data_IF_156814705934
#
_entry.id   IF_156814705934
#
_cell.length_a   1.000
_cell.length_b   1.000
_cell.length_c   1.000
_cell.angle_alpha   90.00
_cell.angle_beta   90.00
_cell.angle_gamma   90.00
#
_symmetry.space_group_name_H-M   'P 1'
#
loop_
_entity.id
_entity.type
_entity.pdbx_description
1 polymer ?
#
# COMPACT_ATOMS: atom_id res chain seq x y z
N UNK A 1 -27.04 23.13 34.85
CA UNK A 1 -26.14 22.62 35.26
C UNK A 1 -25.27 23.88 35.11
N UNK A 2 -23.86 24.33 36.43
CA UNK A 2 -23.59 25.74 36.13
C UNK A 2 -22.68 25.51 35.13
N UNK A 3 -21.94 27.03 34.73
CA UNK A 3 -21.45 27.23 33.81
C UNK A 3 -20.24 27.10 33.95
N UNK A 4 -19.20 26.43 35.05
CA UNK A 4 -17.74 25.81 35.17
C UNK A 4 -17.72 24.33 35.06
N UNK A 5 -19.50 23.44 35.04
CA UNK A 5 -19.45 22.04 34.55
C UNK A 5 -19.30 22.10 32.87
N UNK A 6 -19.69 22.99 32.26
CA UNK A 6 -20.07 23.26 30.66
C UNK A 6 -18.77 23.27 30.08
N UNK A 7 -17.61 24.50 30.55
CA UNK A 7 -16.02 24.63 30.65
C UNK A 7 -15.32 23.70 30.48
N UNK A 8 -15.21 23.13 31.94
CA UNK A 8 -14.69 21.84 32.45
C UNK A 8 -14.68 20.69 31.51
N UNK A 9 -16.03 20.10 30.90
CA UNK A 9 -16.73 19.27 30.17
C UNK A 9 -16.24 19.54 28.73
N UNK A 10 -15.96 20.95 27.99
CA UNK A 10 -15.73 21.68 27.13
C UNK A 10 -13.85 21.66 26.96
N UNK A 11 -12.97 21.81 27.91
CA UNK A 11 -12.15 21.20 27.95
C UNK A 11 -11.30 19.82 28.12
N UNK A 12 -12.00 18.82 28.69
CA UNK A 12 -11.79 17.62 28.52
C UNK A 12 -12.04 16.73 27.17
N UNK A 13 -13.25 17.56 26.33
CA UNK A 13 -13.57 17.19 25.15
C UNK A 13 -12.46 17.65 24.07
N UNK A 14 -12.18 18.96 24.06
CA UNK A 14 -11.27 19.51 23.03
C UNK A 14 -9.85 18.43 23.74
N UNK A 15 -9.04 18.49 24.89
CA UNK A 15 -8.21 17.73 25.32
C UNK A 15 -7.94 16.25 24.58
N UNK A 16 -9.16 15.68 24.42
CA UNK A 16 -9.18 14.14 24.08
C UNK A 16 -9.79 13.61 22.49
N UNK A 17 -10.81 14.94 21.97
CA UNK A 17 -11.43 14.02 21.02
C UNK A 17 -10.67 14.91 19.87
N UNK A 18 -9.72 16.24 19.98
CA UNK A 18 -8.66 17.07 18.85
C UNK A 18 -7.42 16.12 18.63
N UNK A 19 -6.99 15.37 19.66
CA UNK A 19 -6.40 14.20 19.45
C UNK A 19 -6.59 13.15 18.72
N UNK A 20 -7.65 12.63 18.79
CA UNK A 20 -7.84 11.14 18.40
C UNK A 20 -8.56 11.18 16.99
N UNK A 21 -9.29 12.60 16.59
CA UNK A 21 -9.56 13.24 15.07
C UNK A 21 -8.16 13.24 14.50
N UNK A 22 -6.91 14.06 14.73
CA UNK A 22 -5.86 14.31 14.20
C UNK A 22 -4.77 13.04 13.92
N UNK A 23 -5.05 11.97 15.28
CA UNK A 23 -4.22 10.73 15.02
C UNK A 23 -4.77 9.84 13.93
N UNK A 24 -6.43 9.89 13.73
CA UNK A 24 -7.47 9.20 13.22
C UNK A 24 -6.80 9.78 11.61
N UNK A 25 -6.66 11.55 11.21
CA UNK A 25 -6.91 11.87 9.64
C UNK A 25 -5.67 11.48 9.47
N UNK A 26 -4.39 11.36 10.55
CA UNK A 26 -2.45 10.82 9.77
C UNK A 26 -2.84 9.47 9.92
N UNK A 27 -3.49 8.38 10.52
CA UNK A 27 -3.26 7.27 10.20
C UNK A 27 -4.33 6.85 8.60
N UNK A 28 -5.03 7.73 7.69
CA UNK A 28 -6.17 7.55 6.68
C UNK A 28 -4.92 8.49 5.58
N UNK A 29 -4.19 9.15 5.76
CA UNK A 29 -3.73 9.97 5.22
C UNK A 29 -1.85 9.60 4.67
N UNK A 30 -1.74 8.54 5.87
CA UNK A 30 -0.46 7.67 5.79
C UNK A 30 -0.34 7.03 4.36
N UNK A 31 1.14 6.71 3.60
CA UNK A 31 0.86 6.46 2.10
C UNK A 31 1.56 4.97 2.64
N UNK A 32 0.87 4.06 3.04
CA UNK A 32 1.65 2.72 3.38
C UNK A 32 2.02 2.42 2.05
N UNK A 33 3.27 1.86 2.23
CA UNK A 33 3.97 1.39 0.93
C UNK A 33 4.82 -0.14 1.65
N UNK A 34 5.35 -1.27 0.69
CA UNK A 34 6.17 -2.12 1.68
C UNK A 34 7.52 -1.93 0.45
N UNK A 35 8.55 -1.53 1.12
CA UNK A 35 9.64 -0.94 0.49
C UNK A 35 10.71 -1.85 0.75
N UNK A 36 11.99 -1.88 0.74
CA UNK A 36 13.43 -2.39 0.93
C UNK A 36 13.12 -3.93 0.81
N UNK A 37 12.18 -5.00 0.14
CA UNK A 37 12.54 -6.35 -0.21
C UNK A 37 13.21 -6.24 -1.33
N UNK A 38 14.19 -7.40 -1.50
CA UNK A 38 15.25 -7.55 -2.38
C UNK A 38 15.64 -7.83 -3.70
N UNK A 39 16.03 -7.39 -3.95
CA UNK A 39 16.39 -7.83 -6.29
C UNK A 39 16.54 -9.25 -6.44
N UNK A 40 16.29 -10.47 -5.02
CA UNK A 40 16.49 -11.56 -5.18
C UNK A 40 15.37 -12.33 -6.15
N UNK A 41 13.79 -12.00 -6.02
CA UNK A 41 12.71 -12.18 -6.43
C UNK A 41 12.50 -11.72 -7.59
N UNK A 42 12.56 -12.91 -9.09
CA UNK A 42 12.49 -12.71 -10.32
C UNK A 42 11.24 -13.19 -10.40
N UNK A 43 10.17 -13.72 -9.60
CA UNK A 43 8.90 -13.89 -10.01
C UNK A 43 8.31 -13.35 -8.77
N UNK A 44 6.68 -12.86 -9.29
CA UNK A 44 5.73 -12.46 -8.59
C UNK A 44 4.51 -12.93 -9.35
N UNK A 45 3.95 -14.26 -7.91
CA UNK A 45 2.65 -14.69 -8.15
C UNK A 45 1.64 -13.90 -6.86
N UNK A 46 0.70 -13.54 -8.08
CA UNK A 46 -0.67 -13.04 -7.30
C UNK A 46 -1.91 -13.54 -7.26
N UNK A 47 -2.20 -13.93 -5.78
CA UNK A 47 -3.31 -14.52 -5.61
C UNK A 47 -4.08 -14.09 -5.35
N UNK A 48 -4.90 -12.97 -5.70
CA UNK A 48 -6.09 -12.54 -5.48
C UNK A 48 -7.03 -12.53 -6.06
N UNK A 49 -8.30 -13.27 -6.41
CA UNK A 49 -9.57 -13.21 -7.45
C UNK A 49 -10.08 -11.62 -7.77
N UNK A 50 -10.04 -11.10 -7.43
CA UNK A 50 -10.48 -9.62 -7.17
C UNK A 50 -9.90 -8.79 -8.09
N UNK A 51 -8.83 -9.24 -8.46
CA UNK A 51 -7.52 -8.22 -9.49
C UNK A 51 -7.79 -8.91 -10.81
N UNK A 52 -7.61 -8.17 -11.79
CA UNK A 52 -7.81 -8.88 -13.09
C UNK A 52 -6.02 -7.98 -13.66
N UNK A 53 -5.84 -8.67 -14.60
CA UNK A 53 -4.64 -8.24 -15.41
C UNK A 53 -4.50 -6.38 -15.18
N UNK A 54 -5.72 -5.60 -15.80
CA UNK A 54 -5.48 -4.05 -16.00
C UNK A 54 -5.46 -3.39 -14.53
N UNK A 55 -5.75 -4.10 -13.52
CA UNK A 55 -5.75 -3.56 -12.12
C UNK A 55 -4.29 -3.87 -11.80
N UNK A 56 -3.34 -4.45 -12.57
CA UNK A 56 -1.68 -4.31 -12.00
C UNK A 56 -0.85 -3.18 -13.04
N UNK A 57 -0.13 -2.65 -12.31
CA UNK A 57 0.61 -1.78 -13.02
C UNK A 57 2.01 -1.65 -12.49
N UNK A 58 2.55 -2.52 -13.37
CA UNK A 58 4.45 -3.21 -13.39
C UNK A 58 4.79 -1.40 -13.52
N UNK A 59 5.95 -0.87 -12.91
CA UNK A 59 6.89 -0.32 -13.76
C UNK A 59 8.32 -0.66 -12.98
N UNK A 60 8.74 -0.80 -14.25
CA UNK A 60 10.57 -0.91 -14.90
C UNK A 60 11.28 -0.44 -14.97
N UNK A 61 10.60 0.93 -15.27
CA UNK A 61 11.46 2.40 -15.76
C UNK A 61 12.18 2.89 -14.47
N UNK A 62 13.32 3.81 -14.98
CA UNK A 62 13.95 4.65 -14.00
C UNK A 62 13.20 6.27 -13.67
N UNK A 63 11.95 6.21 -14.81
CA UNK A 63 11.69 7.70 -15.21
C UNK A 63 10.09 7.17 -14.83
N UNK A 64 9.31 6.98 -13.45
CA UNK A 64 8.55 6.29 -13.07
C UNK A 64 7.29 7.72 -12.61
N UNK A 65 6.02 7.40 -12.80
CA UNK A 65 5.07 8.69 -12.53
C UNK A 65 4.39 7.69 -10.73
N UNK A 66 5.31 6.99 -9.97
CA UNK A 66 5.18 6.97 -8.94
C UNK A 66 5.08 8.18 -7.68
N UNK A 67 4.65 8.46 -6.65
CA UNK A 67 4.73 9.76 -6.26
C UNK A 67 5.69 10.33 -5.40
N UNK A 68 5.92 11.31 -6.31
CA UNK A 68 7.29 12.44 -6.26
C UNK A 68 7.76 12.77 -5.21
N UNK A 69 6.87 12.15 -3.86
CA UNK A 69 7.94 12.55 -2.80
C UNK A 69 8.61 10.85 -1.84
N UNK A 70 7.93 10.09 -2.66
CA UNK A 70 8.80 8.90 -2.52
C UNK A 70 9.99 8.59 -3.84
N UNK A 71 9.67 9.37 -4.86
CA UNK A 71 10.47 8.96 -5.83
C UNK A 71 11.80 9.20 -5.73
N UNK A 72 12.32 10.33 -4.75
CA UNK A 72 13.61 10.81 -4.65
C UNK A 72 14.54 9.27 -3.71
N UNK A 73 13.49 8.86 -2.87
CA UNK A 73 14.35 7.92 -1.96
C UNK A 73 14.10 6.38 -2.65
N UNK A 74 13.23 6.30 -3.49
CA UNK A 74 13.38 4.99 -4.16
C UNK A 74 13.90 4.95 -5.10
N UNK A 75 14.63 5.69 -5.93
CA UNK A 75 15.73 5.15 -7.16
C UNK A 75 15.88 3.47 -7.04
N UNK A 76 16.00 3.39 -6.09
CA UNK A 76 16.84 2.25 -6.09
C UNK A 76 15.70 1.03 -5.06
N UNK A 77 14.73 1.38 -4.41
CA UNK A 77 13.70 0.88 -3.60
C UNK A 77 13.55 -0.07 -4.19
N UNK A 78 12.76 -1.36 -3.84
CA UNK A 78 11.40 -1.94 -4.70
C UNK A 78 9.91 -1.70 -3.62
N UNK A 79 9.32 -1.06 -4.48
CA UNK A 79 7.81 -0.78 -4.17
C UNK A 79 6.82 -1.48 -4.17
N UNK A 80 5.77 -2.08 -3.16
CA UNK A 80 4.90 -2.91 -3.94
C UNK A 80 3.58 -2.16 -2.85
N UNK A 81 2.83 -2.07 -3.25
CA UNK A 81 1.51 -1.50 -2.62
C UNK A 81 -0.14 -1.52 -3.10
N UNK A 82 -1.07 -1.61 -3.01
CA UNK A 82 -2.16 -1.69 -3.44
C UNK A 82 -2.67 -0.19 -3.09
N UNK A 83 -3.61 0.67 -4.51
CA UNK A 83 -4.19 1.61 -4.29
C UNK A 83 -5.29 1.44 -4.71
N UNK A 84 -6.24 2.18 -3.58
CA UNK A 84 -7.55 2.56 -3.46
C UNK A 84 -8.25 3.84 -2.97
N UNK A 85 -8.71 3.93 -2.03
CA UNK A 85 -9.07 4.87 -1.49
C UNK A 85 -8.34 5.64 -0.86
N UNK A 86 -7.01 4.65 -0.38
CA UNK A 86 -5.59 5.10 0.14
C UNK A 86 -4.97 3.54 0.04
N UNK A 87 -3.46 4.14 0.34
CA UNK A 87 -2.52 2.89 -0.12
C UNK A 87 -2.68 1.68 0.78
N UNK A 88 -2.87 0.52 0.67
CA UNK A 88 -2.48 -0.65 1.83
C UNK A 88 -1.54 -1.33 1.42
N UNK A 89 -1.00 -2.03 2.38
CA UNK A 89 -0.04 -2.44 2.40
C UNK A 89 -0.27 -4.20 2.01
N UNK A 90 0.61 -4.85 0.90
CA UNK A 90 -0.04 -6.22 0.68
C UNK A 90 0.30 -6.75 1.48
N UNK A 91 -0.38 -8.21 1.56
CA UNK A 91 -0.12 -9.43 2.19
C UNK A 91 1.03 -10.43 1.41
N UNK A 92 2.05 -10.61 1.74
CA UNK A 92 3.58 -10.72 1.07
C UNK A 92 3.83 -12.31 2.33
N UNK A 93 4.04 -13.76 0.97
CA UNK A 93 5.16 -14.28 1.40
C UNK A 93 5.99 -14.61 0.51
N UNK A 94 7.44 -14.98 1.45
CA UNK A 94 8.33 -15.06 0.28
C UNK A 94 9.11 -16.58 0.17
N UNK A 95 9.54 -17.11 -0.91
CA UNK A 95 9.77 -18.44 -0.73
C UNK A 95 10.75 -18.45 -2.02
N UNK A 96 12.10 -18.55 -1.61
CA UNK A 96 13.26 -18.28 -2.51
C UNK A 96 13.31 -17.07 -3.44
N UNK A 97 13.16 -17.39 -4.70
CA UNK A 97 13.16 -16.42 -6.21
C UNK A 97 11.21 -15.81 -6.28
N UNK A 98 10.61 -16.60 -5.23
CA UNK A 98 9.16 -16.12 -5.64
C UNK A 98 8.95 -15.42 -4.57
N UNK A 99 8.28 -13.85 -5.17
CA UNK A 99 7.29 -13.28 -3.92
C UNK A 99 5.48 -13.66 -4.18
N UNK A 100 4.98 -14.18 -3.28
CA UNK A 100 3.30 -14.37 -3.49
C UNK A 100 2.62 -13.03 -2.72
N UNK A 101 2.18 -12.69 -3.43
CA UNK A 101 1.14 -11.49 -2.95
C UNK A 101 -0.49 -11.62 -3.11
N UNK A 102 -0.28 -11.51 -1.56
CA UNK A 102 -2.18 -12.15 -2.06
C UNK A 102 -2.80 -10.49 -1.40
N UNK A 103 -4.26 -10.13 -1.01
CA UNK A 103 -5.13 -9.35 -0.53
C UNK A 103 -4.21 -8.25 0.37
N UNK A 104 -4.88 -7.01 0.42
CA UNK A 104 -4.63 -5.69 0.74
C UNK A 104 -5.20 -5.93 2.38
N UNK A 105 -4.25 -5.75 3.04
CA UNK A 105 -3.96 -5.48 4.69
C UNK A 105 -5.02 -3.89 4.66
N UNK A 106 -5.72 -4.78 5.94
CA UNK A 106 -6.77 -3.48 6.51
C UNK A 106 -7.81 -2.78 5.21
N UNK A 107 -7.43 -3.53 4.05
CA UNK A 107 -8.10 -2.71 3.07
C UNK A 107 -10.02 -2.81 3.43
N UNK A 108 -10.47 -3.68 3.99
CA UNK A 108 -11.94 -3.72 4.34
C UNK A 108 -13.25 -3.82 3.56
N UNK A 109 -13.68 -2.57 3.50
CA UNK A 109 -14.59 -2.43 2.14
C UNK A 109 -14.45 -1.55 0.88
N UNK A 110 -12.76 -0.94 0.81
CA UNK A 110 -12.66 -0.58 -0.40
C UNK A 110 -12.07 -1.72 -1.41
N UNK A 111 -12.99 -1.62 -2.32
CA UNK A 111 -13.11 -2.58 -3.72
C UNK A 111 -12.51 -1.56 -4.78
N UNK A 112 -12.14 -2.13 -5.59
CA UNK A 112 -11.72 -1.29 -6.99
C UNK A 112 -10.00 -1.48 -6.50
N UNK A 113 -9.19 -1.96 -6.04
CA UNK A 113 -7.77 -1.95 -5.74
C UNK A 113 -6.82 -2.20 -7.10
N UNK A 114 -5.77 -1.21 -7.40
CA UNK A 114 -4.92 -1.46 -8.33
C UNK A 114 -3.48 -1.75 -7.47
N UNK A 115 -2.79 -2.61 -8.01
CA UNK A 115 -1.39 -3.31 -7.45
C UNK A 115 -0.79 -2.88 -8.16
N UNK A 116 0.29 -2.16 -7.54
CA UNK A 116 1.42 -1.42 -8.19
C UNK A 116 2.80 -2.32 -7.81
N UNK A 117 3.69 -2.24 -8.59
CA UNK A 117 4.72 -3.15 -8.36
C UNK A 117 5.78 -2.39 -9.45
N UNK A 118 7.06 -2.09 -8.02
CA UNK A 118 8.23 -1.67 -8.51
C UNK A 118 9.58 -2.67 -8.46
N UNK A 119 9.94 -3.36 -9.21
CA UNK A 119 11.06 -4.03 -8.50
C UNK A 119 11.56 -4.59 -9.60
N UNK A 120 12.90 -4.43 -9.57
CA UNK A 120 14.25 -3.89 -11.41
C UNK A 120 14.45 -5.07 -11.35
N UNK A 121 14.46 -6.10 -10.79
CA UNK A 121 14.87 -7.60 -11.61
C UNK A 121 13.60 -8.92 -11.63
N UNK A 122 12.56 -8.00 -11.76
CA UNK A 122 11.24 -9.13 -12.12
C UNK A 122 11.84 -9.46 -13.61
N UNK A 123 11.67 -11.37 -13.63
CA UNK A 123 11.30 -11.89 -15.07
C UNK A 123 9.94 -11.95 -15.57
N UNK A 124 8.96 -12.24 -14.31
CA UNK A 124 7.69 -12.80 -14.46
C UNK A 124 6.91 -12.32 -13.16
N UNK A 125 5.11 -12.13 -13.62
CA UNK A 125 4.24 -11.95 -13.00
C UNK A 125 3.00 -12.96 -13.39
N UNK A 126 2.56 -13.48 -12.56
CA UNK A 126 1.49 -14.79 -12.93
C UNK A 126 0.45 -13.61 -11.91
N UNK A 127 -0.90 -13.92 -12.00
CA UNK A 127 -2.03 -13.54 -11.65
C UNK A 127 -2.77 -14.43 -11.91
N UNK A 128 -3.31 -15.35 -10.44
CA UNK A 128 -4.06 -16.42 -10.28
C UNK A 128 -3.58 -17.96 -10.90
N UNK A 129 -1.95 -17.65 -11.22
CA UNK A 129 -2.12 -19.02 -11.83
C UNK A 129 -1.78 -18.63 -13.26
N UNK A 130 -2.17 -17.22 -13.95
CA UNK A 130 -2.05 -17.47 -15.23
C UNK A 130 -0.83 -15.85 -15.96
N UNK A 131 0.06 -16.24 -16.35
CA UNK A 131 1.02 -15.70 -16.97
C UNK A 131 0.75 -13.89 -17.70
N UNK A 132 0.81 -12.41 -16.84
CA UNK A 132 0.38 -11.48 -17.69
C UNK A 132 1.63 -10.73 -17.66
N UNK A 133 2.77 -10.84 -17.43
CA UNK A 133 3.76 -10.32 -18.09
C UNK A 133 5.17 -10.88 -17.86
N UNK A 134 6.23 -10.64 -18.46
CA UNK A 134 7.40 -10.95 -18.94
C UNK A 134 8.09 -10.48 -19.05
N UNK A 135 9.66 -9.57 -18.75
CA UNK A 135 10.38 -9.13 -19.52
C UNK A 135 10.94 -9.74 -20.54
#
# INVERSE_FOLDING_TARGET
MKKSNRVFIALIATLYIVPALTFGVAQFTSEKCLTGFTQKFQIIQIDNPELKAENIKVDTRTASKFPRGQILEAKDRSLLYYEGMKRYLPEVSRHDSLLLVSGARDAGQDKNLTLHIRINNIQKIRLNGEEIWTK
#
